data_IF_915903174829
#
_entry.id   IF_915903174829
#
_cell.length_a   1.000
_cell.length_b   1.000
_cell.length_c   1.000
_cell.angle_alpha   90.00
_cell.angle_beta   90.00
_cell.angle_gamma   90.00
#
_symmetry.space_group_name_H-M   'P 1'
#
loop_
_entity.id
_entity.type
_entity.pdbx_description
1 polymer ?
#
# COMPACT_ATOMS: atom_id res chain seq x y z
N UNK A 1 12.90 1.74 -8.53
CA UNK A 1 12.78 3.16 -7.89
C UNK A 1 13.31 3.17 -6.41
N UNK A 2 13.30 3.90 -5.94
CA UNK A 2 13.34 4.26 -4.45
C UNK A 2 12.29 5.10 -3.38
N UNK A 3 11.77 4.75 -2.75
CA UNK A 3 10.69 5.21 -1.72
C UNK A 3 11.23 5.37 -0.92
N UNK A 4 11.15 6.58 0.13
CA UNK A 4 11.48 7.35 2.00
C UNK A 4 10.23 7.82 1.96
N UNK A 5 9.83 6.84 3.45
CA UNK A 5 8.84 7.85 3.91
C UNK A 5 9.35 9.08 4.93
N UNK A 6 8.15 10.06 4.70
CA UNK A 6 8.20 11.38 5.46
C UNK A 6 8.85 11.14 6.56
N UNK A 7 8.72 10.76 7.16
CA UNK A 7 8.16 10.46 8.83
C UNK A 7 9.70 10.12 9.06
N UNK A 8 10.87 9.68 7.97
CA UNK A 8 12.35 9.25 8.23
C UNK A 8 13.08 9.58 7.46
N UNK A 9 12.57 11.16 6.45
CA UNK A 9 13.26 11.50 5.60
C UNK A 9 14.41 12.35 6.24
N UNK A 10 15.83 12.14 6.35
CA UNK A 10 16.81 13.05 7.08
C UNK A 10 17.04 14.27 6.43
N UNK A 11 17.84 14.40 5.96
CA UNK A 11 19.07 15.59 5.28
C UNK A 11 19.70 14.89 3.94
N UNK A 12 19.02 13.67 4.04
CA UNK A 12 19.81 13.26 3.21
C UNK A 12 18.68 12.83 2.02
N UNK A 13 18.48 13.10 0.83
CA UNK A 13 17.36 13.41 -0.39
C UNK A 13 17.23 11.67 -0.65
N UNK A 14 16.16 11.19 -1.23
CA UNK A 14 15.63 9.48 -2.04
C UNK A 14 16.32 9.53 -3.08
N UNK A 15 16.76 10.71 -3.36
CA UNK A 15 17.56 10.49 -4.95
C UNK A 15 19.34 10.45 -4.85
N UNK A 16 19.63 10.83 -3.76
CA UNK A 16 20.52 10.67 -3.12
C UNK A 16 21.17 9.19 -3.06
N UNK A 17 20.10 8.69 -2.04
CA UNK A 17 20.23 6.90 -2.11
C UNK A 17 20.33 6.10 -3.52
N UNK A 18 19.23 6.71 -4.05
CA UNK A 18 19.12 5.84 -5.52
C UNK A 18 20.15 6.08 -5.81
N UNK A 19 21.07 6.97 -6.39
CA UNK A 19 22.06 6.76 -7.45
C UNK A 19 23.36 6.62 -6.64
N UNK A 20 23.47 6.21 -5.46
CA UNK A 20 24.57 5.67 -5.21
C UNK A 20 24.42 4.06 -5.06
N UNK A 21 23.19 3.54 -5.32
CA UNK A 21 22.81 1.87 -5.61
C UNK A 21 22.79 2.06 -7.07
N UNK A 22 22.15 2.83 -8.00
CA UNK A 22 23.10 2.54 -9.47
C UNK A 22 24.51 2.79 -9.72
N UNK A 23 24.85 3.64 -9.09
CA UNK A 23 26.60 3.73 -9.48
C UNK A 23 26.96 2.72 -8.76
N UNK A 24 26.69 1.81 -7.77
CA UNK A 24 27.27 0.74 -7.27
C UNK A 24 26.78 -0.82 -8.41
N UNK A 25 25.51 -0.82 -8.04
CA UNK A 25 24.93 -1.87 -9.20
C UNK A 25 25.05 -1.86 -10.63
N UNK A 26 25.02 -0.78 -11.34
CA UNK A 26 24.94 -0.30 -12.63
C UNK A 26 25.75 0.45 -13.25
N UNK A 27 27.30 0.89 -12.94
CA UNK A 27 27.62 1.77 -13.37
C UNK A 27 27.65 2.38 -14.65
N UNK A 28 27.58 1.36 -15.70
CA UNK A 28 27.37 1.99 -17.00
C UNK A 28 25.98 2.66 -17.53
N UNK A 29 24.79 2.08 -16.27
CA UNK A 29 23.85 2.63 -17.31
C UNK A 29 23.85 4.05 -17.11
N UNK A 30 22.68 4.16 -18.22
CA UNK A 30 22.22 6.08 -18.75
C UNK A 30 21.01 5.70 -18.37
N UNK A 31 20.98 7.30 -17.34
CA UNK A 31 19.58 7.58 -16.79
C UNK A 31 18.65 8.81 -17.97
N UNK A 32 17.55 7.45 -18.50
CA UNK A 32 17.12 8.04 -19.82
C UNK A 32 15.51 9.03 -19.21
N UNK A 33 15.25 8.78 -18.20
CA UNK A 33 14.07 9.57 -17.59
C UNK A 33 13.91 9.39 -16.24
N UNK A 34 13.66 10.58 -15.40
CA UNK A 34 13.41 11.03 -14.05
C UNK A 34 12.13 11.08 -13.39
N UNK A 35 11.36 10.51 -12.56
CA UNK A 35 10.08 10.26 -12.05
C UNK A 35 10.24 10.85 -10.81
N UNK A 36 9.36 11.74 -9.72
CA UNK A 36 9.42 12.04 -8.91
C UNK A 36 7.88 12.27 -8.28
N UNK A 37 7.39 11.52 -7.27
CA UNK A 37 6.03 11.52 -6.50
C UNK A 37 6.32 10.74 -5.48
N UNK A 38 4.85 11.19 -5.04
CA UNK A 38 4.23 10.93 -3.25
C UNK A 38 3.53 9.71 -3.45
N UNK A 39 3.77 8.87 -2.65
CA UNK A 39 2.32 7.64 -2.59
C UNK A 39 2.25 7.61 -1.33
N UNK A 40 0.74 7.43 -0.96
CA UNK A 40 0.28 7.63 0.29
C UNK A 40 0.07 6.06 0.90
N UNK A 41 1.15 5.68 1.41
CA UNK A 41 1.27 4.16 2.58
C UNK A 41 0.51 4.38 3.65
N UNK A 42 -0.66 4.51 3.69
CA UNK A 42 -1.47 5.05 4.76
C UNK A 42 -2.45 4.23 4.40
N UNK A 43 -3.52 4.27 5.76
CA UNK A 43 -5.01 3.47 5.51
C UNK A 43 -6.05 4.51 4.94
N UNK A 44 -6.56 4.04 3.98
CA UNK A 44 -7.85 4.83 3.54
C UNK A 44 -8.17 6.25 4.17
N UNK A 45 -8.34 7.42 3.30
CA UNK A 45 -9.16 8.16 4.12
C UNK A 45 -10.22 8.13 4.53
N UNK A 46 -10.76 8.85 5.88
CA UNK A 46 -11.82 8.13 6.54
C UNK A 46 -13.04 9.92 6.99
N UNK A 47 -14.09 9.93 6.77
CA UNK A 47 -14.70 9.34 5.64
C UNK A 47 -14.38 9.17 3.90
N UNK A 48 -14.42 8.42 3.18
CA UNK A 48 -14.47 8.68 1.64
C UNK A 48 -15.15 9.36 0.78
N UNK A 49 -16.35 9.71 1.87
CA UNK A 49 -17.17 10.79 0.87
C UNK A 49 -17.54 11.68 1.29
N UNK A 50 -18.52 12.71 0.98
CA UNK A 50 -19.16 13.60 2.05
C UNK A 50 -20.24 14.09 0.72
N UNK A 51 -21.42 14.73 1.56
CA UNK A 51 -22.47 15.38 0.30
C UNK A 51 -21.78 15.88 -1.03
N UNK A 52 -22.24 15.10 -1.78
CA UNK A 52 -22.09 15.50 -3.33
C UNK A 52 -20.16 15.06 -3.68
N UNK A 53 -19.78 14.72 -2.89
CA UNK A 53 -18.21 13.89 -3.10
C UNK A 53 -18.04 13.03 -2.73
N UNK A 54 -16.99 11.70 -3.70
CA UNK A 54 -16.60 11.00 -3.33
C UNK A 54 -14.93 11.12 -3.91
N UNK A 55 -14.36 10.69 -3.00
CA UNK A 55 -13.13 10.46 -2.91
C UNK A 55 -12.68 9.39 -3.69
N UNK A 56 -11.40 9.34 -4.66
CA UNK A 56 -10.90 7.67 -5.04
C UNK A 56 -9.53 7.72 -5.38
N UNK A 57 -8.94 6.61 -5.59
CA UNK A 57 -7.28 6.62 -6.36
C UNK A 57 -6.69 7.20 -4.85
N UNK A 58 -5.73 7.74 -5.65
CA UNK A 58 -4.33 8.30 -4.56
C UNK A 58 -4.92 9.65 -3.76
N UNK A 59 -6.17 10.18 -4.22
CA UNK A 59 -6.85 11.31 -3.31
C UNK A 59 -7.96 10.74 -1.71
N UNK A 60 -7.75 9.01 -2.22
CA UNK A 60 -8.58 8.63 -1.13
C UNK A 60 -7.14 7.96 -0.30
N UNK A 61 -6.34 7.79 -0.80
CA UNK A 61 -5.61 7.09 -0.01
C UNK A 61 -5.47 5.73 -0.59
N UNK A 62 -5.73 5.22 -1.53
CA UNK A 62 -6.00 3.84 -2.00
C UNK A 62 -4.57 3.27 -2.41
N UNK A 63 -3.70 3.71 -2.35
CA UNK A 63 -2.23 2.92 -2.58
C UNK A 63 -2.16 2.21 -1.44
N UNK A 64 -1.68 0.86 -2.00
CA UNK A 64 -1.47 -0.71 -1.35
C UNK A 64 -0.19 0.04 -0.40
N UNK A 65 -0.73 -0.46 1.20
CA UNK A 65 0.50 0.31 2.19
C UNK A 65 1.57 -0.45 1.83
N UNK A 66 2.24 -1.83 1.33
CA UNK A 66 3.36 -2.47 1.65
C UNK A 66 3.89 -2.41 0.27
N UNK A 67 3.28 -2.29 -0.84
CA UNK A 67 3.61 -2.40 -2.01
C UNK A 67 3.58 -0.97 -2.88
N UNK A 68 3.09 -0.05 -2.45
CA UNK A 68 2.84 1.16 -2.96
C UNK A 68 2.23 0.84 -4.63
N UNK A 69 1.52 0.18 -4.63
CA UNK A 69 0.39 0.19 -6.06
C UNK A 69 -0.78 0.72 -5.78
N UNK A 70 -1.06 1.40 -6.74
CA UNK A 70 -1.95 2.08 -6.36
C UNK A 70 -2.79 2.00 -7.81
N UNK A 71 -2.44 1.60 -8.95
CA UNK A 71 -2.79 1.46 -10.35
C UNK A 71 -4.71 1.02 -10.51
N UNK A 72 -4.31 -0.42 -9.76
CA UNK A 72 -5.47 -1.34 -9.65
C UNK A 72 -6.72 -0.67 -8.64
N UNK A 73 -6.39 -0.33 -7.35
CA UNK A 73 -7.04 0.78 -6.48
C UNK A 73 -7.61 1.38 -7.11
N UNK A 74 -6.99 2.71 -7.91
CA UNK A 74 -7.83 3.97 -8.87
C UNK A 74 -8.59 3.45 -9.84
N UNK A 75 -8.38 2.11 -10.12
CA UNK A 75 -9.25 1.80 -11.39
C UNK A 75 -10.29 1.10 -10.71
N UNK A 76 -10.78 0.27 -9.69
CA UNK A 76 -11.66 -0.35 -9.04
C UNK A 76 -12.42 0.75 -8.49
N UNK A 77 -12.06 1.83 -7.34
CA UNK A 77 -11.99 2.74 -6.89
C UNK A 77 -13.11 3.65 -7.90
N UNK A 78 -12.55 4.06 -8.97
CA UNK A 78 -13.41 5.27 -9.68
C UNK A 78 -14.42 3.98 -10.55
N UNK A 79 -14.42 2.85 -10.77
CA UNK A 79 -15.33 1.98 -11.40
C UNK A 79 -16.94 1.96 -10.57
N UNK A 80 -16.18 1.79 -9.22
CA UNK A 80 -17.38 1.60 -7.77
C UNK A 80 -18.01 3.64 -7.99
N UNK A 81 -16.94 4.05 -7.48
CA UNK A 81 -17.77 5.50 -7.55
C UNK A 81 -18.56 5.69 -9.24
N UNK A 82 -17.78 5.72 -10.02
CA UNK A 82 -18.75 6.13 -10.98
C UNK A 82 -20.27 5.40 -10.75
N UNK A 83 -20.37 3.66 -10.88
CA UNK A 83 -21.46 3.35 -10.87
C UNK A 83 -22.56 4.37 -10.01
N UNK A 84 -22.03 4.65 -8.33
CA UNK A 84 -22.83 5.05 -7.11
C UNK A 84 -22.99 6.19 -7.73
N UNK A 85 -22.13 7.37 -8.68
CA UNK A 85 -22.64 8.59 -8.76
C UNK A 85 -23.53 8.40 -9.77
N UNK A 86 -23.62 7.41 -10.87
CA UNK A 86 -24.80 7.13 -12.21
C UNK A 86 -26.80 6.85 -11.01
N UNK A 87 -26.21 6.28 -9.97
CA UNK A 87 -27.69 6.00 -9.00
C UNK A 87 -27.92 7.10 -8.25
N UNK A 88 -27.04 7.65 -7.61
CA UNK A 88 -27.64 9.47 -7.10
C UNK A 88 -28.11 10.40 -7.75
N UNK A 89 -27.70 10.45 -9.29
CA UNK A 89 -28.33 11.08 -10.44
C UNK A 89 -29.63 10.62 -10.28
N UNK A 90 -30.07 9.31 -10.81
CA UNK A 90 -31.21 8.88 -11.33
C UNK A 90 -32.08 9.13 -9.73
N UNK A 91 -31.57 9.26 -8.40
CA UNK A 91 -32.37 9.46 -7.48
C UNK A 91 -32.71 10.93 -7.18
N UNK A 92 -31.81 12.10 -7.25
CA UNK A 92 -31.93 13.17 -7.24
C UNK A 92 -31.17 13.10 -5.35
N UNK A 93 -30.52 12.38 -5.33
CA UNK A 93 -29.69 11.96 -3.85
C UNK A 93 -28.36 11.68 -3.62
N UNK A 94 -28.02 13.01 -3.40
CA UNK A 94 -25.96 13.38 -3.40
C UNK A 94 -25.49 13.28 -2.05
N UNK A 95 -26.93 13.13 -1.39
CA UNK A 95 -26.29 12.98 0.74
C UNK A 95 -24.75 12.27 0.71
N UNK A 96 -24.14 12.35 1.47
CA UNK A 96 -23.18 11.48 2.24
C UNK A 96 -23.43 10.09 2.90
N UNK A 97 -24.82 10.24 3.23
CA UNK A 97 -25.62 8.90 3.33
C UNK A 97 -25.75 7.92 2.24
N UNK A 98 -26.18 8.60 1.28
CA UNK A 98 -26.31 7.80 -0.06
C UNK A 98 -25.40 6.71 -0.50
N UNK A 99 -24.09 8.00 -0.86
CA UNK A 99 -22.68 8.34 -1.61
C UNK A 99 -21.74 7.00 -0.55
N UNK A 100 -22.44 6.54 0.73
CA UNK A 100 -21.39 5.78 1.67
C UNK A 100 -21.54 4.32 1.30
N UNK A 101 -22.74 3.97 0.36
CA UNK A 101 -22.13 2.68 -0.55
C UNK A 101 -20.84 2.67 -0.87
N UNK A 102 -20.63 3.36 -1.90
CA UNK A 102 -18.91 3.71 -2.27
C UNK A 102 -18.33 3.06 -1.51
N UNK A 103 -18.02 3.54 -0.54
CA UNK A 103 -17.08 3.75 0.84
C UNK A 103 -17.05 2.50 1.23
N UNK A 104 -18.63 1.40 1.43
CA UNK A 104 -18.85 0.35 1.93
C UNK A 104 -18.58 -0.88 0.96
N UNK A 105 -18.83 -0.48 -0.58
CA UNK A 105 -18.57 -1.59 -1.40
C UNK A 105 -16.77 -2.23 -1.26
N UNK A 106 -16.14 -0.81 -1.40
CA UNK A 106 -14.48 -0.26 -1.48
C UNK A 106 -14.14 -0.75 -0.49
N UNK A 107 -14.48 -0.70 0.90
CA UNK A 107 -14.09 -1.84 1.96
C UNK A 107 -14.69 -2.66 2.20
N UNK A 108 -15.61 -3.36 2.04
CA UNK A 108 -15.54 -5.06 1.95
C UNK A 108 -15.41 -5.91 0.93
N UNK A 109 -14.94 -4.90 -0.07
CA UNK A 109 -13.30 -5.72 -1.12
C UNK A 109 -12.19 -5.63 -0.77
N UNK A 110 -11.53 -4.40 -0.12
CA UNK A 110 -10.19 -4.20 0.11
C UNK A 110 -9.59 -3.55 1.32
N UNK A 111 -10.91 -3.85 2.13
CA UNK A 111 -10.60 -2.93 3.39
C UNK A 111 -9.70 -4.41 4.63
N UNK A 112 -9.68 -5.50 4.61
CA UNK A 112 -9.02 -6.40 5.43
C UNK A 112 -7.56 -6.58 4.61
N UNK A 113 -7.58 -6.39 3.43
CA UNK A 113 -6.27 -6.28 3.14
C UNK A 113 -5.18 -5.12 3.53
N UNK A 114 -5.71 -3.93 2.87
CA UNK A 114 -5.35 -2.65 3.55
C UNK A 114 -5.34 -2.60 4.88
N UNK A 115 -5.82 -3.01 5.97
CA UNK A 115 -5.64 -3.39 7.37
C UNK A 115 -4.35 -4.23 7.71
N UNK A 116 -4.22 -5.05 6.87
CA UNK A 116 -3.47 -6.61 7.01
C UNK A 116 -1.96 -5.74 6.43
N UNK A 117 -1.86 -5.34 5.30
CA UNK A 117 -0.66 -4.45 4.44
C UNK A 117 -0.52 -3.40 5.20
N UNK A 118 -0.87 -2.58 5.81
CA UNK A 118 -0.67 -1.39 6.89
C UNK A 118 -0.26 -2.12 7.69
N UNK A 119 -0.32 -2.98 8.94
CA UNK A 119 0.09 -3.72 9.69
C UNK A 119 1.29 -4.38 9.48
N UNK A 120 1.65 -4.84 8.40
CA UNK A 120 2.58 -5.40 8.23
C UNK A 120 3.81 -4.45 7.71
N UNK A 121 3.72 -3.27 7.25
CA UNK A 121 4.20 -1.56 6.71
C UNK A 121 4.82 -1.36 8.11
N UNK A 122 3.98 -1.08 8.68
CA UNK A 122 4.64 -0.46 10.08
C UNK A 122 5.59 -1.76 10.98
N UNK A 123 5.67 -2.75 10.79
CA UNK A 123 6.18 -3.75 11.50
C UNK A 123 7.43 -3.94 10.53
N UNK A 124 7.81 -3.96 9.32
CA UNK A 124 8.59 -4.10 8.46
C UNK A 124 9.32 -2.88 8.84
N UNK A 125 8.87 -1.31 9.17
CA UNK A 125 9.61 -0.19 9.34
C UNK A 125 10.60 -0.40 10.79
N UNK A 126 9.90 -1.15 11.47
CA UNK A 126 10.55 -1.01 12.66
C UNK A 126 11.81 -2.41 12.60
N UNK A 127 12.08 -2.83 11.96
CA UNK A 127 13.21 -3.89 11.92
C UNK A 127 14.63 -3.19 11.90
N UNK A 128 15.74 -4.06 11.77
CA UNK A 128 17.13 -3.49 11.88
C UNK A 128 17.48 -4.32 10.13
N UNK A 129 18.28 -4.32 9.61
CA UNK A 129 19.02 -4.51 8.61
C UNK A 129 19.47 -5.98 9.40
N UNK A 130 19.86 -6.69 9.82
CA UNK A 130 19.84 -8.50 10.57
C UNK A 130 18.73 -9.10 10.03
N UNK A 131 17.82 -8.47 10.67
CA UNK A 131 16.19 -9.08 10.94
C UNK A 131 15.94 -9.15 9.72
N UNK A 132 15.92 -8.07 8.95
CA UNK A 132 15.60 -8.21 7.37
C UNK A 132 16.40 -9.28 6.39
N UNK A 133 17.70 -9.20 6.87
CA UNK A 133 18.63 -10.24 6.14
C UNK A 133 18.25 -11.85 6.56
N UNK A 134 17.94 -12.10 8.12
CA UNK A 134 17.55 -13.29 7.99
C UNK A 134 16.10 -13.79 7.32
N UNK A 135 15.25 -12.62 7.09
CA UNK A 135 13.97 -13.07 6.30
C UNK A 135 14.68 -13.55 5.07
N UNK A 136 14.94 -12.99 4.66
CA UNK A 136 15.60 -13.22 2.83
C UNK A 136 16.51 -14.69 3.04
N UNK A 137 17.38 -14.78 4.16
CA UNK A 137 18.46 -15.58 4.29
C UNK A 137 16.98 -17.35 4.14
N UNK A 138 15.93 -16.93 4.88
CA UNK A 138 14.97 -17.55 4.88
C UNK A 138 14.01 -18.35 3.97
N UNK A 139 14.11 -17.30 3.16
CA UNK A 139 13.04 -17.54 1.63
C UNK A 139 13.92 -17.99 0.45
N UNK A 140 15.41 -18.01 0.55
CA UNK A 140 16.13 -18.87 -0.29
C UNK A 140 15.89 -19.36 -1.26
N UNK A 141 15.08 -20.81 -0.13
CA UNK A 141 14.64 -21.71 -1.07
C UNK A 141 13.16 -21.70 -1.23
N UNK A 142 12.57 -20.68 -1.27
CA UNK A 142 11.06 -20.64 -1.45
C UNK A 142 11.26 -19.76 -2.97
N UNK A 143 10.42 -20.76 -4.14
CA UNK A 143 10.46 -20.07 -4.96
C UNK A 143 9.42 -18.84 -5.14
N UNK A 144 10.05 -17.72 -5.10
CA UNK A 144 9.64 -16.34 -5.49
C UNK A 144 8.37 -15.85 -6.06
N UNK A 145 8.22 -16.97 -7.18
CA UNK A 145 7.33 -16.59 -8.13
C UNK A 145 5.97 -17.36 -7.49
N UNK A 146 5.45 -17.88 -6.59
CA UNK A 146 4.75 -18.37 -6.21
C UNK A 146 4.73 -17.64 -4.13
N UNK A 147 5.55 -16.86 -4.08
CA UNK A 147 5.33 -15.96 -3.22
C UNK A 147 4.26 -14.48 -2.89
N UNK A 148 3.30 -14.99 -2.59
CA UNK A 148 2.37 -13.93 -2.05
C UNK A 148 2.85 -13.24 -0.83
N UNK A 149 2.45 -11.57 -1.04
CA UNK A 149 2.90 -11.08 0.11
C UNK A 149 2.27 -11.41 1.47
N UNK A 150 1.49 -12.46 1.76
CA UNK A 150 1.26 -13.41 2.69
C UNK A 150 2.54 -14.75 3.07
N UNK A 151 2.78 -14.85 2.38
CA UNK A 151 3.82 -15.93 1.86
C UNK A 151 5.45 -15.12 2.63
N UNK A 152 5.71 -13.90 2.34
CA UNK A 152 6.60 -13.45 2.94
C UNK A 152 6.16 -12.94 4.46
N UNK A 153 5.41 -12.46 4.72
CA UNK A 153 5.27 -12.08 6.02
C UNK A 153 4.90 -13.32 6.96
N UNK A 154 4.28 -14.38 6.62
CA UNK A 154 4.23 -15.52 7.74
C UNK A 154 5.82 -15.98 7.37
N UNK A 155 6.82 -15.89 6.68
CA UNK A 155 8.63 -16.23 6.90
C UNK A 155 9.26 -14.86 7.94
N UNK A 156 8.23 -13.88 7.72
CA UNK A 156 9.04 -12.91 8.55
C UNK A 156 8.62 -12.85 9.60
N UNK A 157 7.62 -12.84 10.24
CA UNK A 157 7.39 -13.59 12.02
C UNK A 157 7.56 -14.72 12.38
N UNK A 158 7.82 -16.33 11.47
CA UNK A 158 7.62 -17.51 12.06
C UNK A 158 8.54 -17.14 12.94
N UNK A 159 8.98 -16.47 13.53
CA UNK A 159 10.39 -16.17 14.85
C UNK A 159 10.07 -15.61 16.02
N UNK A 160 8.76 -14.77 15.74
CA UNK A 160 8.30 -13.65 16.34
C UNK A 160 6.32 -14.21 16.41
N UNK A 161 6.36 -15.18 17.48
CA UNK A 161 5.33 -15.90 17.60
C UNK A 161 3.90 -14.75 17.85
N UNK A 162 4.51 -13.59 19.00
CA UNK A 162 3.14 -12.84 19.27
C UNK A 162 2.86 -12.06 17.53
N UNK A 163 4.10 -11.50 16.85
CA UNK A 163 3.36 -10.90 15.75
C UNK A 163 2.56 -11.73 15.09
N UNK A 164 2.87 -12.77 14.73
CA UNK A 164 2.08 -13.83 13.60
C UNK A 164 0.89 -14.16 14.11
N UNK A 165 0.46 -13.93 15.70
CA UNK A 165 -0.65 -13.99 16.55
C UNK A 165 -1.61 -12.66 15.99
N UNK A 166 -0.92 -11.54 16.78
CA UNK A 166 -1.39 -10.45 16.09
C UNK A 166 -1.94 -10.09 14.50
N UNK A 167 -1.46 -11.01 13.68
CA UNK A 167 -2.10 -10.97 12.07
C UNK A 167 -3.33 -12.11 11.76
N UNK A 168 -3.38 -12.86 13.19
CA UNK A 168 -4.42 -13.64 12.63
C UNK A 168 -5.92 -13.13 12.23
N UNK A 169 -6.00 -12.02 12.78
CA UNK A 169 -6.96 -10.96 12.84
C UNK A 169 -7.27 -10.77 11.34
N UNK A 170 -6.36 -10.28 10.48
CA UNK A 170 -6.00 -9.95 9.41
C UNK A 170 -6.41 -11.16 8.12
N UNK A 171 -6.38 -12.46 9.12
CA UNK A 171 -6.23 -13.83 7.79
C UNK A 171 -7.07 -14.32 7.83
N UNK A 172 -8.20 -14.00 9.09
CA UNK A 172 -9.39 -14.99 8.66
C UNK A 172 -10.34 -13.74 8.90
#
# INVERSE_FOLDING_TARGET
>A
GLGVLGKYAGERKPIEYLNDFIEFRCPEAKIVELHVGAVPVAMPVKPMVSDGLMLIGDAAHLADPITGGGILNGLDSGRIAGRVAVEAIKRGDFSAGFLRRYEKEFMERHGKSFERNYFIKEKFIEMSDEQISEIFRALKDVNIEDLSVFGLVKEMFKKNPKILFELRKYLF
#
